data_IF_972372150830
#
_entry.id   IF_972372150830
#
_cell.length_a   1.000
_cell.length_b   1.000
_cell.length_c   1.000
_cell.angle_alpha   90.00
_cell.angle_beta   90.00
_cell.angle_gamma   90.00
#
_symmetry.space_group_name_H-M   'P 1'
#
loop_
_entity.id
_entity.type
_entity.pdbx_description
1 polymer ?
#
# COMPACT_ATOMS: atom_id res chain seq x y z
N UNK A 1 -52.97 -36.35 7.16
CA UNK A 1 -51.54 -35.90 7.02
C UNK A 1 -51.36 -34.44 6.67
N UNK A 2 -50.83 -33.72 7.62
CA UNK A 2 -50.27 -32.84 7.44
C UNK A 2 -48.46 -32.50 6.49
N UNK A 3 -49.26 -31.88 5.06
CA UNK A 3 -48.03 -31.68 4.61
C UNK A 3 -46.67 -30.87 5.10
N UNK A 4 -45.86 -31.33 5.68
CA UNK A 4 -44.80 -30.47 6.22
C UNK A 4 -44.21 -29.97 5.04
N UNK A 5 -44.17 -28.01 5.85
CA UNK A 5 -43.54 -27.08 4.88
C UNK A 5 -42.58 -26.97 5.06
N UNK A 6 -41.31 -27.32 3.81
CA UNK A 6 -39.82 -27.04 4.34
C UNK A 6 -39.66 -25.97 3.92
N UNK A 7 -38.42 -25.61 5.20
CA UNK A 7 -38.30 -24.59 6.17
C UNK A 7 -36.80 -24.26 5.18
N UNK A 8 -36.44 -23.22 5.63
CA UNK A 8 -35.40 -22.71 5.01
C UNK A 8 -33.90 -23.25 5.15
N UNK A 9 -33.74 -23.66 6.49
CA UNK A 9 -32.66 -24.29 7.06
C UNK A 9 -32.54 -25.45 6.17
N UNK A 10 -33.73 -26.15 6.17
CA UNK A 10 -33.07 -27.73 5.52
C UNK A 10 -33.12 -27.82 3.80
N UNK A 11 -33.72 -26.60 3.38
CA UNK A 11 -33.07 -26.05 1.66
C UNK A 11 -32.00 -25.65 1.52
N UNK A 12 -31.54 -24.88 2.97
CA UNK A 12 -30.05 -24.54 2.29
C UNK A 12 -29.39 -25.78 2.78
N UNK A 13 -29.32 -26.72 4.23
CA UNK A 13 -28.40 -27.50 4.56
C UNK A 13 -28.61 -28.92 3.51
N UNK A 14 -29.79 -28.91 2.68
CA UNK A 14 -30.03 -29.48 1.56
C UNK A 14 -28.85 -29.59 0.31
N UNK A 15 -28.87 -28.08 -0.04
CA UNK A 15 -27.91 -27.20 -1.26
C UNK A 15 -26.59 -27.58 -0.69
N UNK A 16 -26.19 -27.32 0.23
CA UNK A 16 -24.81 -27.58 1.06
C UNK A 16 -24.12 -29.25 0.72
N UNK A 17 -25.50 -30.17 1.04
CA UNK A 17 -25.00 -31.24 0.38
C UNK A 17 -24.83 -31.79 -0.72
N UNK A 18 -25.52 -31.70 -1.31
CA UNK A 18 -25.44 -31.55 -3.14
C UNK A 18 -24.16 -30.73 -3.84
N UNK A 19 -24.21 -29.65 -2.93
CA UNK A 19 -22.46 -29.10 -3.56
C UNK A 19 -21.28 -29.96 -2.84
N UNK A 20 -21.14 -30.66 -1.68
CA UNK A 20 -20.22 -31.49 -1.55
C UNK A 20 -20.31 -32.48 -2.15
N UNK A 21 -20.98 -33.16 -2.47
CA UNK A 21 -21.35 -34.60 -3.34
C UNK A 21 -21.03 -33.61 -5.22
N UNK A 22 -20.60 -32.66 -5.51
CA UNK A 22 -20.51 -32.55 -6.62
C UNK A 22 -21.54 -32.99 -7.75
N UNK A 23 -23.01 -32.17 -7.05
CA UNK A 23 -24.37 -33.00 -7.79
C UNK A 23 -25.02 -31.31 -7.80
N UNK A 24 -25.52 -31.67 -9.54
CA UNK A 24 -26.57 -30.51 -9.77
C UNK A 24 -27.63 -30.43 -8.95
N UNK A 25 -27.38 -29.02 -8.44
CA UNK A 25 -28.72 -28.19 -7.56
C UNK A 25 -29.73 -28.17 -8.69
N UNK A 26 -30.45 -29.17 -8.45
CA UNK A 26 -32.02 -29.26 -9.04
C UNK A 26 -33.29 -28.68 -7.96
N UNK A 27 -34.27 -28.49 -8.27
CA UNK A 27 -35.18 -28.41 -7.16
C UNK A 27 -35.88 -30.01 -7.07
N UNK A 28 -35.64 -30.57 -7.77
CA UNK A 28 -35.80 -32.23 -7.33
C UNK A 28 -35.25 -32.57 -7.07
N UNK A 29 -33.61 -32.67 -6.77
CA UNK A 29 -32.75 -32.80 -6.22
C UNK A 29 -32.73 -32.72 -4.56
N UNK A 30 -33.13 -31.33 -4.59
CA UNK A 30 -32.91 -30.88 -3.49
C UNK A 30 -34.75 -31.47 -2.03
N UNK A 31 -35.56 -31.34 -3.10
CA UNK A 31 -36.67 -31.98 -2.77
C UNK A 31 -36.62 -33.77 -2.51
N UNK A 32 -35.97 -34.43 -3.25
CA UNK A 32 -35.89 -35.85 -2.61
C UNK A 32 -35.13 -35.39 -1.77
N UNK A 33 -33.62 -34.68 -1.36
CA UNK A 33 -32.79 -34.60 -0.40
C UNK A 33 -33.51 -34.45 1.29
N UNK A 34 -34.58 -33.69 1.20
CA UNK A 34 -35.65 -33.00 2.34
C UNK A 34 -36.36 -34.03 2.59
N UNK A 35 -36.88 -35.60 1.26
CA UNK A 35 -37.95 -36.13 1.62
C UNK A 35 -39.32 -35.55 1.62
N UNK A 36 -39.25 -34.31 0.78
CA UNK A 36 -40.95 -34.06 0.67
C UNK A 36 -41.03 -32.60 0.31
N UNK A 37 -42.28 -32.06 0.35
CA UNK A 37 -42.38 -30.50 -0.12
C UNK A 37 -43.28 -30.30 -0.16
N UNK A 38 -43.65 -28.68 -0.82
CA UNK A 38 -43.98 -28.21 -1.95
C UNK A 38 -42.57 -28.31 -2.44
N UNK A 39 -42.80 -27.77 -4.12
CA UNK A 39 -42.15 -27.14 -5.16
C UNK A 39 -42.16 -25.43 -4.72
N UNK A 40 -43.44 -25.09 -5.00
CA UNK A 40 -43.37 -23.53 -4.46
C UNK A 40 -42.72 -22.86 -3.35
N UNK A 41 -42.72 -23.93 -2.25
CA UNK A 41 -42.22 -23.16 -0.86
C UNK A 41 -40.45 -23.59 -1.23
N UNK A 42 -39.96 -24.73 -1.93
CA UNK A 42 -38.25 -25.10 -1.98
C UNK A 42 -38.03 -24.12 -2.83
N UNK A 43 -38.46 -24.01 -4.21
CA UNK A 43 -38.13 -22.62 -4.89
C UNK A 43 -38.12 -21.25 -4.19
N UNK A 44 -39.39 -21.05 -3.28
CA UNK A 44 -38.84 -19.65 -2.93
C UNK A 44 -37.67 -19.69 -2.06
N UNK A 45 -36.91 -20.37 -1.11
CA UNK A 45 -36.06 -20.57 -0.38
C UNK A 45 -34.59 -21.24 -1.13
N UNK A 46 -34.82 -22.01 -2.09
CA UNK A 46 -33.53 -22.09 -2.99
C UNK A 46 -33.44 -20.48 -3.64
N UNK A 47 -34.34 -19.82 -4.37
CA UNK A 47 -34.03 -18.86 -4.94
C UNK A 47 -33.00 -17.86 -4.02
N UNK A 48 -33.59 -17.77 -2.65
CA UNK A 48 -33.01 -16.84 -2.00
C UNK A 48 -31.58 -17.30 -1.37
N UNK A 49 -31.44 -18.77 -1.46
CA UNK A 49 -30.31 -18.97 -1.09
C UNK A 49 -29.07 -18.48 -2.54
N UNK A 50 -29.64 -18.88 -3.84
CA UNK A 50 -28.49 -18.26 -4.52
C UNK A 50 -28.42 -17.30 -4.44
N UNK A 51 -29.27 -16.02 -3.98
CA UNK A 51 -28.89 -14.46 -4.37
C UNK A 51 -28.15 -14.11 -2.61
N UNK A 52 -27.95 -15.21 -1.67
CA UNK A 52 -27.57 -15.21 -0.62
C UNK A 52 -25.63 -15.45 -0.83
N UNK A 53 -25.75 -16.72 -1.51
CA UNK A 53 -24.49 -17.65 -2.39
C UNK A 53 -24.74 -18.21 -3.42
N UNK A 54 -23.80 -16.30 -4.34
CA UNK A 54 -24.47 -16.56 -5.95
C UNK A 54 -22.86 -17.76 -6.57
N UNK A 55 -21.87 -17.27 -6.06
CA UNK A 55 -20.53 -18.20 -6.31
C UNK A 55 -20.25 -19.56 -6.00
N UNK A 56 -21.45 -20.07 -5.05
CA UNK A 56 -21.40 -21.46 -4.58
C UNK A 56 -22.17 -22.27 -5.58
N UNK A 57 -23.34 -21.46 -5.94
CA UNK A 57 -24.21 -22.23 -7.22
C UNK A 57 -23.10 -21.99 -8.59
N UNK A 58 -22.65 -20.83 -8.84
CA UNK A 58 -22.27 -20.87 -9.93
C UNK A 58 -20.55 -22.17 -10.10
N UNK A 59 -19.75 -22.27 -8.95
CA UNK A 59 -18.74 -23.28 -9.42
C UNK A 59 -19.56 -24.90 -9.06
N UNK A 60 -20.33 -25.20 -8.05
CA UNK A 60 -20.69 -26.37 -8.17
C UNK A 60 -21.47 -26.94 -9.68
N UNK A 61 -21.83 -25.53 -10.52
CA UNK A 61 -22.56 -25.91 -11.99
C UNK A 61 -21.61 -26.06 -13.09
N UNK A 62 -19.76 -25.76 -12.90
CA UNK A 62 -18.79 -26.10 -14.04
C UNK A 62 -17.31 -26.48 -13.64
N UNK A 63 -17.44 -27.80 -13.25
CA UNK A 63 -16.27 -28.20 -12.35
C UNK A 63 -16.25 -29.43 -13.84
N UNK A 64 -15.89 -28.47 -14.82
CA UNK A 64 -15.28 -29.26 -16.30
C UNK A 64 -13.72 -29.83 -16.39
N UNK A 65 -13.24 -30.72 -16.08
CA UNK A 65 -11.82 -31.33 -15.70
C UNK A 65 -11.50 -30.59 -16.84
N UNK A 66 -10.19 -29.86 -16.48
CA UNK A 66 -9.40 -29.07 -17.44
C UNK A 66 -8.39 -30.16 -18.25
N UNK A 67 -8.37 -30.35 -19.19
CA UNK A 67 -7.30 -31.94 -20.47
C UNK A 67 -6.11 -31.27 -19.58
N UNK A 68 -5.12 -32.58 -18.97
CA UNK A 68 -3.93 -32.18 -18.66
C UNK A 68 -2.89 -31.56 -19.39
N UNK A 69 -3.27 -31.70 -21.21
CA UNK A 69 -2.45 -31.16 -21.48
C UNK A 69 -2.44 -29.48 -21.55
N UNK A 70 -3.77 -29.25 -21.07
CA UNK A 70 -4.06 -27.69 -21.19
C UNK A 70 -3.04 -27.45 -19.55
N UNK A 71 -3.79 -28.01 -18.51
CA UNK A 71 -3.32 -28.03 -17.51
C UNK A 71 -1.58 -27.91 -17.65
N UNK A 72 -0.32 -28.71 -18.00
CA UNK A 72 0.38 -28.40 -18.24
C UNK A 72 1.16 -27.28 -18.80
N UNK A 73 0.80 -26.89 -19.70
CA UNK A 73 0.86 -25.44 -20.34
C UNK A 73 0.24 -24.68 -19.99
N UNK A 74 -0.66 -24.30 -18.90
CA UNK A 74 -1.33 -23.26 -18.27
C UNK A 74 0.06 -23.55 -17.14
N UNK A 75 0.63 -24.34 -16.37
CA UNK A 75 1.75 -24.24 -15.92
C UNK A 75 3.21 -23.32 -15.94
N UNK A 76 3.65 -24.16 -16.82
CA UNK A 76 4.57 -23.53 -18.06
C UNK A 76 4.50 -22.26 -18.43
N UNK A 77 3.25 -21.83 -18.87
CA UNK A 77 2.94 -20.29 -19.39
C UNK A 77 3.11 -20.05 -18.08
N UNK A 78 2.23 -20.24 -16.79
CA UNK A 78 2.29 -19.10 -15.53
C UNK A 78 3.77 -18.92 -15.13
N UNK A 79 4.62 -20.48 -14.95
CA UNK A 79 5.65 -20.00 -14.48
C UNK A 79 6.72 -19.30 -14.87
N UNK A 80 6.38 -19.03 -16.27
CA UNK A 80 7.27 -18.46 -17.30
C UNK A 80 6.86 -16.41 -17.29
N UNK A 81 5.57 -16.45 -16.90
CA UNK A 81 5.11 -15.26 -16.62
C UNK A 81 5.37 -14.58 -15.06
N UNK A 82 5.42 -15.73 -14.29
CA UNK A 82 5.94 -15.26 -12.94
C UNK A 82 7.40 -15.11 -12.95
N UNK A 83 8.25 -15.72 -13.44
CA UNK A 83 9.89 -15.43 -13.69
C UNK A 83 10.12 -13.76 -14.23
N UNK A 84 9.02 -13.66 -15.37
CA UNK A 84 9.11 -12.54 -16.32
C UNK A 84 8.85 -11.44 -15.04
N UNK A 85 7.70 -11.85 -14.69
CA UNK A 85 7.51 -10.64 -13.78
C UNK A 85 8.41 -10.36 -12.43
N UNK A 86 9.11 -11.10 -11.70
CA UNK A 86 10.05 -10.97 -10.71
C UNK A 86 10.94 -10.66 -11.04
N UNK A 87 11.65 -10.92 -12.55
CA UNK A 87 12.96 -10.26 -12.93
C UNK A 87 12.84 -8.89 -13.22
N UNK A 88 11.34 -8.53 -13.73
CA UNK A 88 10.78 -6.84 -14.06
C UNK A 88 10.90 -6.13 -12.62
N UNK A 89 10.14 -6.95 -11.63
CA UNK A 89 10.33 -6.10 -10.22
C UNK A 89 11.55 -5.96 -9.74
N UNK A 90 12.47 -6.67 -9.96
CA UNK A 90 13.65 -6.62 -9.46
C UNK A 90 14.89 -5.53 -10.24
N UNK A 91 14.57 -5.62 -11.58
CA UNK A 91 15.30 -4.47 -12.23
C UNK A 91 14.31 -3.08 -12.42
N UNK A 92 13.22 -2.68 -11.41
CA UNK A 92 12.67 -1.68 -11.20
C UNK A 92 13.15 -1.64 -9.77
N UNK A 93 13.10 -2.26 -9.25
CA UNK A 93 13.88 -2.33 -7.35
C UNK A 93 15.36 -1.46 -7.50
N UNK A 94 16.46 -1.93 -8.70
CA UNK A 94 17.80 -1.42 -8.63
C UNK A 94 17.21 -0.26 -9.15
N UNK A 95 16.33 0.38 -10.07
CA UNK A 95 16.79 1.57 -10.69
C UNK A 95 15.96 2.91 -9.58
N UNK A 96 14.65 2.62 -8.80
CA UNK A 96 14.71 3.27 -7.52
C UNK A 96 16.06 3.36 -6.81
N UNK A 97 16.22 1.90 -6.28
CA UNK A 97 17.76 2.53 -5.47
C UNK A 97 18.94 3.20 -6.21
N UNK A 98 19.01 3.13 -7.47
CA UNK A 98 20.15 3.99 -7.99
C UNK A 98 19.46 5.66 -8.54
N UNK A 99 18.05 5.86 -8.31
CA UNK A 99 17.78 7.14 -8.38
C UNK A 99 17.98 7.81 -6.84
N UNK A 100 17.08 7.12 -6.11
CA UNK A 100 17.33 7.33 -4.65
C UNK A 100 19.06 7.76 -4.13
N UNK A 101 19.80 6.93 -4.50
CA UNK A 101 21.95 7.09 -4.20
C UNK A 101 21.83 8.79 -5.22
N UNK A 102 21.42 8.62 -5.95
CA UNK A 102 21.69 9.73 -6.58
C UNK A 102 21.06 10.94 -6.11
N UNK A 103 20.04 11.12 -5.59
CA UNK A 103 19.45 12.49 -5.15
C UNK A 103 20.25 12.49 -3.18
N UNK A 104 20.13 11.11 -2.65
CA UNK A 104 21.31 11.48 -1.70
C UNK A 104 22.23 11.87 -1.72
N UNK A 105 22.77 11.46 -3.14
CA UNK A 105 24.52 12.26 -2.92
C UNK A 105 24.54 13.99 -3.30
N UNK A 106 23.30 14.16 -4.44
CA UNK A 106 23.35 15.78 -4.61
C UNK A 106 23.19 16.14 -3.55
N UNK A 107 21.79 16.18 -2.74
CA UNK A 107 21.47 16.64 -1.53
C UNK A 107 23.16 16.48 -0.21
N UNK A 108 23.50 15.42 -0.32
CA UNK A 108 24.85 15.68 0.58
C UNK A 108 26.14 16.50 0.07
N UNK A 109 26.24 17.03 -1.31
CA UNK A 109 26.73 18.21 -1.74
C UNK A 109 26.14 19.45 -1.66
N UNK A 110 25.07 19.18 -1.56
CA UNK A 110 24.41 20.46 -1.30
C UNK A 110 24.59 20.78 0.10
N UNK A 111 24.27 19.96 1.14
CA UNK A 111 24.63 19.98 2.46
C UNK A 111 26.08 20.44 2.59
N UNK A 112 27.24 20.09 2.18
CA UNK A 112 28.42 20.35 2.04
C UNK A 112 28.81 21.54 1.53
N UNK A 113 28.14 22.15 0.61
CA UNK A 113 28.43 23.59 0.33
C UNK A 113 28.09 24.67 0.96
N UNK A 114 26.79 24.40 1.89
CA UNK A 114 25.76 25.06 2.56
C UNK A 114 26.72 25.09 3.64
N UNK A 115 27.05 23.94 4.36
CA UNK A 115 28.11 23.95 5.56
C UNK A 115 29.61 25.19 5.62
N UNK A 116 30.00 24.77 3.74
CA UNK A 116 31.07 25.93 4.11
C UNK A 116 30.82 27.00 4.21
N UNK A 117 30.02 27.60 3.38
CA UNK A 117 29.11 28.86 3.37
C UNK A 117 28.56 29.77 4.25
N UNK A 118 27.98 28.58 5.63
CA UNK A 118 27.57 28.48 6.95
C UNK A 118 28.99 29.17 7.56
N UNK A 119 30.29 28.42 7.66
CA UNK A 119 31.63 28.52 7.86
C UNK A 119 32.30 29.74 7.78
N UNK A 120 31.86 30.12 6.76
CA UNK A 120 32.97 31.53 5.88
C UNK A 120 32.27 32.88 6.14
N UNK A 121 30.40 32.63 6.38
CA UNK A 121 29.79 33.64 6.63
C UNK A 121 30.26 33.88 8.25
N UNK A 122 30.06 32.88 9.50
CA UNK A 122 30.70 32.74 10.72
C UNK A 122 31.89 33.36 10.92
N UNK A 123 33.08 33.19 10.04
CA UNK A 123 34.40 34.05 10.12
C UNK A 123 34.40 34.84 9.44
N UNK A 124 33.94 35.60 8.51
CA UNK A 124 33.15 37.25 8.35
C UNK A 124 32.41 37.92 9.41
N UNK A 125 31.45 37.76 9.97
CA UNK A 125 30.84 37.89 11.02
C UNK A 125 31.64 37.78 12.23
N UNK A 126 32.53 37.18 12.49
CA UNK A 126 33.03 37.51 13.63
C UNK A 126 34.55 38.27 13.76
N UNK A 127 34.50 38.63 12.44
CA UNK A 127 35.69 39.57 12.13
C UNK A 127 35.41 41.04 11.82
N UNK A 128 34.07 41.11 11.39
CA UNK A 128 33.22 42.34 11.55
C UNK A 128 33.10 42.60 12.49
N UNK A 129 32.43 41.45 13.53
CA UNK A 129 32.53 42.14 15.06
C UNK A 129 33.68 42.67 15.95
N UNK A 130 34.53 41.94 15.71
CA UNK A 130 35.93 42.24 16.38
C UNK A 130 36.31 43.70 15.63
N UNK A 131 36.18 43.82 14.60
CA UNK A 131 36.52 45.30 14.30
C UNK A 131 35.69 46.54 14.70
N UNK A 132 34.87 46.08 14.45
CA UNK A 132 33.31 47.06 15.31
C UNK A 132 33.76 47.49 16.82
N UNK A 133 33.95 46.34 17.42
CA UNK A 133 34.65 46.56 18.63
C UNK A 133 35.88 47.68 19.09
N UNK A 134 37.11 47.38 18.01
CA UNK A 134 38.21 48.16 17.85
C UNK A 134 37.96 49.64 17.73
N UNK A 135 37.18 49.92 16.53
CA UNK A 135 36.72 51.29 16.48
C UNK A 135 35.78 51.72 17.21
N UNK A 136 35.11 51.18 17.90
CA UNK A 136 34.34 51.78 19.27
C UNK A 136 35.13 51.87 20.45
N UNK A 137 36.52 51.16 20.30
CA UNK A 137 37.29 51.26 21.56
C UNK A 137 38.49 52.75 21.01
N UNK A 138 38.71 52.95 19.73
CA UNK A 138 39.62 53.99 19.19
C UNK A 138 38.46 54.99 19.33
N UNK A 139 37.82 55.21 19.40
CA UNK A 139 36.41 56.33 18.84
C UNK A 139 36.53 56.82 20.55
N UNK A 140 36.34 56.07 21.91
CA UNK A 140 36.50 56.70 22.88
C UNK A 140 37.48 56.62 23.60
N UNK A 141 39.19 56.43 23.08
CA UNK A 141 40.41 56.86 23.32
C UNK A 141 40.18 58.65 22.79
N UNK A 142 39.85 58.40 21.35
CA UNK A 142 39.80 59.88 20.23
C UNK A 142 39.00 61.05 20.98
N UNK A 143 37.95 60.58 21.67
CA UNK A 143 36.94 61.38 22.74
C UNK A 143 37.85 61.90 23.59
N UNK A 144 38.53 60.44 24.31
CA UNK A 144 39.17 61.48 25.76
C UNK A 144 40.14 62.45 25.59
N UNK A 145 40.96 62.01 24.87
CA UNK A 145 42.10 62.51 24.04
C UNK A 145 41.72 64.08 23.90
N UNK A 146 40.34 64.20 22.66
CA UNK A 146 39.87 65.65 22.83
C UNK A 146 39.71 66.07 23.81
N UNK A 147 39.40 65.70 24.32
CA UNK A 147 38.72 66.29 25.80
C UNK A 147 39.98 66.78 26.53
N UNK A 148 40.99 65.98 26.70
CA UNK A 148 42.66 66.09 27.56
C UNK A 148 42.71 67.80 26.52
N UNK A 149 42.87 67.47 25.35
CA UNK A 149 43.35 69.12 24.32
C UNK A 149 42.51 70.15 24.67
N UNK A 150 41.20 69.73 24.84
CA UNK A 150 40.33 70.83 25.50
C UNK A 150 40.24 71.50 26.79
N UNK A 151 40.79 71.19 27.69
CA UNK A 151 41.34 71.08 28.67
C UNK A 151 43.15 72.17 28.99
N UNK A 152 43.99 71.72 28.15
CA UNK A 152 45.23 72.15 27.82
C UNK A 152 44.86 73.44 26.95
N UNK A 153 44.26 73.64 26.29
CA UNK A 153 43.72 75.28 25.23
C UNK A 153 43.31 76.52 26.67
N UNK A 154 42.69 75.89 27.59
CA UNK A 154 41.99 77.11 28.68
C UNK A 154 42.58 77.32 29.46
#
# INVERSE_FOLDING_TARGET
MTKEVASKEQVYAACEMLISKDEKLTLDGIRKHIGGGSKTTINKWFKQYKDEFPNKVYDAARVIPMPDIVQEQYQKLWALTYAMAEDKAESDYVKTLEDENGELKEKNLELEQTKAELKQLKESYEMTMKMLTQSYEENGRLKQAMEELNKRIK
#
